data_IF_461219003254
#
_entry.id   IF_461219003254
#
_cell.length_a   1.000
_cell.length_b   1.000
_cell.length_c   1.000
_cell.angle_alpha   90.00
_cell.angle_beta   90.00
_cell.angle_gamma   90.00
#
_symmetry.space_group_name_H-M   'P 1'
#
loop_
_entity.id
_entity.type
_entity.pdbx_description
1 polymer ?
#
# COMPACT_ATOMS: atom_id res chain seq x y z
N UNK A 1 10.09 -8.06 -22.75
CA UNK A 1 8.98 -7.83 -23.13
C UNK A 1 8.14 -9.17 -22.75
N UNK A 2 6.91 -8.73 -22.89
CA UNK A 2 6.08 -9.88 -22.71
C UNK A 2 5.67 -10.79 -24.22
N UNK A 3 5.52 -11.82 -24.22
CA UNK A 3 5.26 -12.81 -25.36
C UNK A 3 3.92 -12.64 -25.77
N UNK A 4 3.69 -12.29 -26.94
CA UNK A 4 2.57 -12.15 -28.08
C UNK A 4 1.54 -12.98 -27.39
N UNK A 5 1.93 -13.97 -27.08
CA UNK A 5 0.64 -15.14 -27.10
C UNK A 5 0.27 -14.85 -25.81
N UNK A 6 0.99 -14.55 -24.89
CA UNK A 6 0.51 -13.97 -23.60
C UNK A 6 -0.52 -12.80 -23.32
N UNK A 7 -0.40 -12.18 -24.18
CA UNK A 7 -0.91 -11.06 -24.74
C UNK A 7 -2.27 -11.28 -25.31
N UNK A 8 -2.40 -12.18 -26.19
CA UNK A 8 -3.33 -12.37 -26.59
C UNK A 8 -4.70 -13.16 -26.08
N UNK A 9 -4.06 -14.25 -24.97
CA UNK A 9 -4.87 -14.78 -24.22
C UNK A 9 -5.16 -14.60 -22.96
N UNK A 10 -4.58 -13.45 -22.56
CA UNK A 10 -4.74 -12.67 -21.55
C UNK A 10 -5.75 -11.50 -21.76
N UNK A 11 -6.16 -11.05 -23.37
CA UNK A 11 -6.91 -10.50 -23.63
C UNK A 11 -8.20 -11.10 -23.71
N UNK A 12 -8.17 -12.34 -24.39
CA UNK A 12 -8.78 -13.31 -24.61
C UNK A 12 -10.14 -13.73 -23.36
N UNK A 13 -9.16 -13.68 -21.88
CA UNK A 13 -9.79 -13.91 -20.74
C UNK A 13 -9.86 -12.37 -19.78
N UNK A 14 -9.65 -11.53 -20.23
CA UNK A 14 -10.69 -9.88 -19.73
C UNK A 14 -9.39 -10.06 -18.25
N UNK A 15 -7.88 -10.42 -18.97
CA UNK A 15 -7.17 -9.82 -17.98
C UNK A 15 -6.52 -8.53 -18.12
N UNK A 16 -6.76 -7.89 -19.33
CA UNK A 16 -5.83 -6.50 -19.90
C UNK A 16 -7.37 -5.83 -19.63
N UNK A 17 -7.03 -4.92 -19.47
CA UNK A 17 -7.72 -3.75 -19.92
C UNK A 17 -7.39 -2.42 -20.36
N UNK A 18 -8.10 -1.54 -21.54
CA UNK A 18 -6.75 -0.56 -21.78
C UNK A 18 -7.40 0.99 -21.45
N UNK A 19 -6.16 1.68 -21.05
CA UNK A 19 -6.05 2.64 -20.10
C UNK A 19 -6.03 4.30 -20.91
N UNK A 20 -6.69 5.18 -20.58
CA UNK A 20 -5.76 6.62 -21.02
C UNK A 20 -6.12 7.27 -19.71
N UNK A 21 -4.62 7.79 -19.76
CA UNK A 21 -4.39 9.30 -18.85
C UNK A 21 -3.66 10.36 -19.61
N UNK A 22 -4.54 11.59 -19.75
CA UNK A 22 -4.35 12.90 -20.33
C UNK A 22 -3.61 12.45 -21.59
N UNK A 23 -4.38 11.97 -22.56
CA UNK A 23 -4.24 11.41 -24.34
C UNK A 23 -3.12 10.42 -23.92
N UNK A 24 -2.86 9.86 -22.67
CA UNK A 24 -1.99 8.62 -22.54
C UNK A 24 -2.67 7.12 -22.56
N UNK A 25 -2.39 6.56 -23.66
CA UNK A 25 -3.20 5.18 -23.86
C UNK A 25 -2.20 3.54 -23.43
N UNK A 26 -2.75 2.64 -22.64
CA UNK A 26 -1.78 2.19 -22.19
C UNK A 26 -2.83 0.81 -21.53
N UNK A 27 -2.16 -0.17 -21.87
CA UNK A 27 -2.68 -1.57 -21.29
C UNK A 27 -2.63 -1.99 -20.21
N UNK A 28 -3.46 -2.39 -19.22
CA UNK A 28 -3.01 -2.79 -17.92
C UNK A 28 -3.34 -4.04 -17.07
N UNK A 29 -2.82 -4.35 -16.65
CA UNK A 29 -2.93 -6.47 -16.20
C UNK A 29 -3.79 -5.62 -14.76
N UNK A 30 -5.04 -6.16 -15.12
CA UNK A 30 -6.20 -6.28 -13.90
C UNK A 30 -5.70 -6.98 -12.67
N UNK A 31 -5.20 -8.19 -13.07
CA UNK A 31 -5.05 -9.15 -12.03
C UNK A 31 -3.61 -9.95 -12.34
N UNK A 32 -3.26 -11.52 -11.69
CA UNK A 32 -2.23 -11.70 -11.99
C UNK A 32 -2.32 -12.90 -13.17
N UNK A 33 -1.54 -12.83 -14.05
CA UNK A 33 -1.65 -13.76 -15.24
C UNK A 33 -0.42 -14.83 -15.66
N UNK A 34 -0.33 -15.73 -15.71
CA UNK A 34 0.83 -16.60 -15.57
C UNK A 34 1.63 -16.03 -15.18
N UNK A 35 3.58 -15.41 -15.83
CA UNK A 35 4.13 -15.21 -14.89
C UNK A 35 4.37 -12.78 -14.99
N UNK A 36 3.13 -12.51 -15.29
CA UNK A 36 2.88 -11.53 -15.39
C UNK A 36 2.57 -10.86 -13.95
N UNK A 37 2.47 -9.89 -13.35
CA UNK A 37 1.70 -9.87 -12.01
C UNK A 37 1.02 -8.48 -12.31
N UNK A 38 0.25 -8.78 -11.62
CA UNK A 38 -1.02 -7.87 -11.47
C UNK A 38 -0.44 -6.73 -11.33
N UNK A 39 -1.05 -5.42 -12.29
CA UNK A 39 -0.57 -3.41 -12.39
C UNK A 39 0.40 -3.88 -13.27
N UNK A 40 1.10 -4.79 -13.77
CA UNK A 40 1.84 -4.52 -14.99
C UNK A 40 0.92 -3.45 -16.08
N UNK A 41 1.78 -2.54 -16.70
CA UNK A 41 1.25 -1.86 -17.87
C UNK A 41 2.21 -1.62 -18.76
N UNK A 42 1.46 -1.53 -19.88
CA UNK A 42 2.20 -1.71 -21.19
C UNK A 42 1.79 -0.17 -21.96
N UNK A 43 2.88 0.67 -22.20
CA UNK A 43 2.90 1.54 -23.18
C UNK A 43 3.30 1.06 -24.56
N UNK A 44 2.99 2.56 -24.96
CA UNK A 44 3.38 2.35 -26.64
C UNK A 44 4.91 1.74 -27.05
N UNK A 45 5.77 1.91 -26.25
CA UNK A 45 7.51 1.52 -26.56
C UNK A 45 8.28 1.11 -25.26
N UNK A 46 7.46 0.90 -23.63
CA UNK A 46 7.48 0.48 -22.56
C UNK A 46 6.60 -0.16 -21.73
N UNK A 47 7.32 -1.05 -20.46
CA UNK A 47 6.75 -1.97 -20.17
C UNK A 47 7.27 -1.47 -18.39
N UNK A 48 5.96 -1.46 -18.06
CA UNK A 48 6.48 -1.37 -16.56
C UNK A 48 5.68 -2.16 -15.30
N UNK A 49 6.96 -3.18 -15.34
CA UNK A 49 6.25 -4.40 -14.70
C UNK A 49 5.64 -3.97 -13.23
N UNK A 50 4.81 -4.95 -13.11
CA UNK A 50 3.54 -4.95 -12.04
C UNK A 50 4.92 -5.24 -10.76
N UNK A 51 4.78 -4.53 -9.64
CA UNK A 51 5.56 -4.65 -7.97
C UNK A 51 5.34 -6.04 -7.74
N UNK A 52 6.11 -6.97 -7.61
CA UNK A 52 5.57 -8.79 -7.21
C UNK A 52 5.11 -9.06 -5.83
N UNK A 53 4.15 -10.26 -5.43
CA UNK A 53 3.98 -10.11 -4.19
C UNK A 53 4.74 -10.68 -3.50
N UNK A 54 5.04 -10.21 -1.74
CA UNK A 54 6.49 -10.05 -0.95
C UNK A 54 5.50 -11.46 0.29
N UNK A 55 6.10 -12.56 -0.02
CA UNK A 55 5.76 -13.63 0.79
C UNK A 55 5.64 -12.88 2.38
N UNK A 56 4.92 -13.92 3.31
CA UNK A 56 4.82 -13.24 4.46
C UNK A 56 5.47 -14.89 5.04
N UNK A 57 6.52 -14.62 6.26
CA UNK A 57 6.69 -15.63 7.37
C UNK A 57 5.82 -15.21 8.98
N UNK A 58 5.41 -15.94 9.68
CA UNK A 58 4.65 -16.06 10.90
C UNK A 58 5.06 -15.99 12.06
N UNK A 59 6.57 -16.60 11.67
CA UNK A 59 7.34 -17.29 13.04
C UNK A 59 8.33 -16.41 12.09
N UNK A 60 9.36 -15.57 13.18
CA UNK A 60 10.83 -14.94 12.57
C UNK A 60 12.02 -16.20 13.46
N UNK A 61 12.05 -17.22 14.36
CA UNK A 61 12.57 -18.27 14.74
C UNK A 61 12.66 -19.46 13.68
N UNK A 62 11.28 -19.77 13.03
CA UNK A 62 11.62 -20.62 12.05
C UNK A 62 11.55 -20.12 10.63
N UNK A 63 10.87 -19.12 10.30
CA UNK A 63 10.80 -18.43 9.02
C UNK A 63 11.74 -17.83 8.77
N UNK A 64 12.83 -16.95 9.11
CA UNK A 64 13.98 -16.73 9.11
C UNK A 64 15.11 -17.87 8.35
N UNK A 65 15.68 -18.60 8.91
CA UNK A 65 16.53 -19.54 8.59
C UNK A 65 15.66 -20.80 7.46
N UNK A 66 14.61 -20.70 6.92
CA UNK A 66 13.83 -21.57 5.89
C UNK A 66 13.57 -20.75 4.73
N UNK A 67 13.67 -19.74 4.69
CA UNK A 67 13.52 -18.33 3.56
C UNK A 67 14.78 -17.73 3.00
N UNK A 68 15.48 -17.76 3.99
CA UNK A 68 17.09 -17.03 3.56
C UNK A 68 18.61 -18.05 3.83
N UNK A 69 19.07 -18.17 2.41
CA UNK A 69 20.56 -19.07 2.74
C UNK A 69 21.64 -18.12 2.93
N UNK A 70 21.17 -17.22 2.25
CA UNK A 70 22.39 -15.82 2.19
C UNK A 70 22.15 -14.68 3.45
N UNK A 71 22.80 -13.52 3.69
CA UNK A 71 22.96 -12.50 4.61
C UNK A 71 21.23 -11.50 3.64
N UNK A 72 20.50 -10.96 4.62
CA UNK A 72 19.54 -10.38 3.83
C UNK A 72 19.66 -8.90 4.91
N UNK A 73 19.05 -7.75 3.88
CA UNK A 73 18.47 -6.58 4.11
C UNK A 73 17.74 -6.74 4.89
N UNK A 74 17.23 -5.87 6.49
CA UNK A 74 15.99 -5.36 6.82
C UNK A 74 15.78 -3.99 7.00
N UNK A 75 14.72 -3.54 6.15
CA UNK A 75 14.23 -2.24 6.11
C UNK A 75 12.54 -2.52 6.86
N UNK A 76 12.02 -0.73 7.12
CA UNK A 76 11.09 -0.97 8.17
C UNK A 76 9.94 -1.09 6.92
N UNK A 77 9.08 -1.35 6.86
CA UNK A 77 8.15 -1.67 6.23
C UNK A 77 6.90 -0.74 6.64
N UNK A 78 7.47 0.76 5.55
CA UNK A 78 6.39 1.77 5.89
C UNK A 78 4.54 1.26 5.77
N UNK A 79 3.77 1.74 6.27
CA UNK A 79 2.36 1.48 5.77
C UNK A 79 1.70 2.57 5.12
N UNK A 80 1.51 2.64 4.32
CA UNK A 80 1.01 3.31 3.18
C UNK A 80 0.27 3.04 1.78
N UNK A 81 0.49 3.65 0.68
CA UNK A 81 0.53 2.97 -0.65
C UNK A 81 1.67 2.81 -1.43
N UNK A 82 1.34 1.95 -2.26
CA UNK A 82 2.51 0.91 -3.18
C UNK A 82 2.34 2.03 -4.29
N UNK A 83 3.62 2.27 -5.13
CA UNK A 83 3.82 3.59 -6.24
C UNK A 83 5.09 3.08 -6.91
N UNK A 84 4.75 3.14 -8.24
CA UNK A 84 5.88 3.04 -9.60
C UNK A 84 6.18 4.59 -10.24
N UNK A 85 7.28 4.71 -9.98
CA UNK A 85 7.44 6.41 -10.26
C UNK A 85 8.59 6.18 -11.34
N UNK A 86 8.11 6.92 -12.76
CA UNK A 86 8.86 6.58 -13.64
C UNK A 86 8.94 7.48 -14.97
N UNK A 87 9.71 7.87 -15.96
CA UNK A 87 9.94 8.79 -17.08
C UNK A 87 9.72 8.50 -18.10
N UNK A 88 8.59 9.00 -18.71
CA UNK A 88 7.86 8.64 -19.99
C UNK A 88 6.89 10.01 -20.75
N UNK A 89 7.56 9.99 -21.99
CA UNK A 89 7.50 10.89 -23.35
C UNK A 89 7.50 12.29 -22.04
N UNK A 90 8.85 12.65 -21.57
CA UNK A 90 9.19 13.65 -20.57
C UNK A 90 8.16 14.05 -19.53
N UNK A 91 7.79 13.43 -19.18
CA UNK A 91 7.13 13.53 -18.05
C UNK A 91 7.10 12.57 -17.31
N UNK A 92 7.12 12.71 -15.77
CA UNK A 92 7.58 11.94 -14.50
C UNK A 92 5.73 11.30 -14.55
N UNK A 93 5.59 10.41 -14.39
CA UNK A 93 4.08 9.35 -13.92
C UNK A 93 4.30 8.53 -12.83
N UNK A 94 3.65 8.50 -11.93
CA UNK A 94 3.06 7.46 -11.18
C UNK A 94 2.45 6.69 -11.30
N UNK A 95 2.57 4.97 -11.18
CA UNK A 95 1.27 4.31 -10.94
C UNK A 95 1.37 3.44 -10.04
N UNK A 96 0.34 3.86 -9.51
CA UNK A 96 -0.56 2.22 -8.17
C UNK A 96 0.07 1.09 -8.28
N UNK A 97 -0.40 0.55 -7.16
CA UNK A 97 -0.25 -0.95 -7.45
C UNK A 97 -0.89 -2.11 -8.57
N UNK A 98 -2.46 -1.18 -8.88
CA UNK A 98 -3.41 -1.99 -9.41
C UNK A 98 -3.03 -1.58 -10.82
N UNK A 99 -1.82 -0.95 -10.90
CA UNK A 99 -1.23 -0.17 -12.35
C UNK A 99 -2.16 1.33 -13.34
N UNK A 100 -2.63 1.66 -12.44
CA UNK A 100 -3.27 3.00 -12.82
C UNK A 100 -2.26 4.47 -12.63
N UNK A 101 -2.19 5.17 -13.23
CA UNK A 101 -1.65 6.56 -13.16
C UNK A 101 -2.40 7.08 -12.27
N UNK A 102 -1.70 7.34 -11.69
CA UNK A 102 -2.69 8.16 -10.09
C UNK A 102 -2.75 9.91 -10.22
N UNK A 103 -3.27 10.94 -10.50
CA UNK A 103 -3.34 12.15 -10.54
C UNK A 103 -2.71 12.65 -9.20
N UNK A 104 -2.84 12.22 -8.00
CA UNK A 104 -2.72 12.59 -6.88
C UNK A 104 -0.54 12.39 -6.75
N UNK A 105 -0.52 11.22 -6.62
CA UNK A 105 0.90 10.99 -6.82
C UNK A 105 1.68 11.63 -8.08
N UNK A 106 1.37 11.40 -9.38
CA UNK A 106 2.04 11.78 -10.51
C UNK A 106 2.37 13.75 -10.02
N UNK A 107 1.15 14.41 -9.39
CA UNK A 107 1.32 15.31 -9.11
C UNK A 107 1.99 16.12 -8.25
N UNK A 108 2.35 15.13 -7.12
CA UNK A 108 3.15 15.44 -6.19
C UNK A 108 4.60 14.84 -5.67
N UNK A 109 4.88 13.70 -6.76
CA UNK A 109 6.09 12.98 -6.18
C UNK A 109 7.43 13.82 -6.73
N UNK A 110 7.42 15.24 -7.63
CA UNK A 110 8.26 16.15 -7.85
C UNK A 110 8.66 16.79 -6.77
N UNK A 111 7.69 16.85 -5.61
CA UNK A 111 8.19 17.71 -4.37
C UNK A 111 8.97 16.83 -3.50
N UNK A 112 9.30 15.95 -4.11
CA UNK A 112 10.29 14.50 -2.88
C UNK A 112 11.26 14.73 -3.88
N UNK A 113 10.88 14.27 -4.93
CA UNK A 113 12.07 13.28 -5.85
C UNK A 113 12.73 14.66 -6.35
N UNK A 114 14.11 13.69 -6.62
CA UNK A 114 14.83 15.17 -7.92
C UNK A 114 14.67 14.53 -9.28
N UNK A 115 14.07 15.60 -10.28
CA UNK A 115 14.00 15.15 -11.27
C UNK A 115 14.82 15.08 -11.85
N UNK A 116 16.63 15.22 -11.95
CA UNK A 116 17.83 14.53 -12.27
C UNK A 116 18.16 13.61 -12.48
N UNK A 117 17.32 12.98 -11.55
CA UNK A 117 17.49 11.06 -10.86
C UNK A 117 16.82 10.80 -12.42
N UNK A 118 15.63 11.20 -13.28
CA UNK A 118 14.58 10.31 -14.21
C UNK A 118 15.97 10.94 -15.61
N UNK A 119 16.49 12.18 -15.16
CA UNK A 119 17.15 12.67 -16.76
C UNK A 119 18.60 11.62 -16.91
N UNK A 120 19.15 11.48 -15.14
CA UNK A 120 20.15 11.21 -15.61
C UNK A 120 20.10 9.63 -16.17
N UNK A 121 18.66 9.08 -15.43
CA UNK A 121 18.10 7.00 -15.54
C UNK A 121 17.10 7.11 -16.02
N UNK A 122 17.03 7.49 -17.29
CA UNK A 122 15.70 6.85 -17.66
C UNK A 122 15.10 5.73 -18.19
N UNK A 123 15.44 4.87 -17.86
CA UNK A 123 14.90 3.67 -17.74
C UNK A 123 14.80 3.04 -16.58
N UNK A 124 15.13 3.49 -15.18
CA UNK A 124 14.54 3.16 -14.13
C UNK A 124 13.28 3.41 -13.50
N UNK A 125 12.59 2.67 -12.33
CA UNK A 125 11.50 2.94 -12.19
C UNK A 125 11.73 2.91 -10.66
N UNK A 126 11.88 3.71 -10.31
CA UNK A 126 11.21 4.32 -8.72
C UNK A 126 10.15 3.27 -7.52
N UNK A 127 10.59 2.47 -6.69
CA UNK A 127 9.34 1.63 -5.91
C UNK A 127 9.51 2.64 -4.76
N UNK A 128 8.03 3.75 -4.64
CA UNK A 128 7.91 3.81 -3.20
C UNK A 128 7.25 3.68 -2.20
N UNK A 129 7.07 3.92 -1.38
CA UNK A 129 5.68 3.89 -0.42
C UNK A 129 5.24 5.55 -0.06
N UNK A 130 3.85 5.56 -0.60
CA UNK A 130 3.44 6.94 -0.19
C UNK A 130 2.71 7.07 1.51
N UNK A 131 2.87 7.62 1.93
CA UNK A 131 2.53 7.70 3.40
C UNK A 131 2.08 9.08 4.08
N UNK A 132 1.33 9.15 4.71
CA UNK A 132 0.47 10.42 5.38
C UNK A 132 -0.65 10.73 6.03
N UNK A 133 -0.75 11.45 6.91
CA UNK A 133 -2.44 11.68 7.32
C UNK A 133 -3.27 12.03 6.31
N UNK A 134 -2.31 12.63 4.93
CA UNK A 134 -3.13 13.36 3.71
C UNK A 134 -2.89 12.76 3.07
N UNK A 135 -2.70 11.86 2.96
CA UNK A 135 -3.00 10.42 1.62
C UNK A 135 -4.42 10.36 1.12
N UNK A 136 -4.91 10.29 -0.04
CA UNK A 136 -6.28 10.31 -0.26
C UNK A 136 -6.93 8.38 -0.45
N UNK A 137 -5.62 7.24 -0.20
CA UNK A 137 -6.18 5.61 -0.37
C UNK A 137 -6.16 5.13 1.60
N UNK A 138 -5.21 5.34 1.80
CA UNK A 138 -4.92 4.90 3.13
C UNK A 138 -5.25 6.01 4.55
N UNK A 139 -6.37 5.30 5.83
CA UNK A 139 -6.46 5.61 6.58
C UNK A 139 -5.62 6.08 7.60
N UNK A 140 -4.24 4.99 7.96
CA UNK A 140 -3.41 4.86 8.63
C UNK A 140 -1.89 5.84 8.09
N UNK A 141 -1.48 6.22 9.33
CA UNK A 141 0.07 7.05 8.47
C UNK A 141 1.04 6.75 9.89
N UNK A 142 2.05 6.43 9.45
CA UNK A 142 3.02 6.28 10.15
C UNK A 142 3.52 7.32 11.16
N UNK A 143 3.54 7.25 12.69
CA UNK A 143 3.81 8.09 13.71
C UNK A 143 4.37 9.20 13.35
N UNK A 144 5.64 8.96 12.45
CA UNK A 144 6.29 10.55 12.55
C UNK A 144 6.19 10.80 10.96
N UNK A 145 5.20 11.05 10.26
CA UNK A 145 4.65 11.79 9.56
C UNK A 145 3.89 12.84 10.14
N UNK A 146 3.36 13.71 10.41
CA UNK A 146 2.30 14.34 11.30
C UNK A 146 1.61 15.31 10.37
N UNK A 147 2.37 15.76 9.39
CA UNK A 147 1.21 16.42 8.23
C UNK A 147 1.17 16.05 6.68
N UNK A 148 0.42 16.24 5.60
CA UNK A 148 0.55 16.24 4.48
C UNK A 148 1.04 14.49 4.01
N UNK A 149 2.14 14.19 3.22
CA UNK A 149 2.43 12.94 2.90
C UNK A 149 4.04 13.18 2.68
N UNK A 150 4.29 11.83 2.72
CA UNK A 150 6.12 11.43 2.29
C UNK A 150 6.15 10.73 1.09
N UNK A 151 7.38 10.27 0.87
CA UNK A 151 7.50 9.32 0.07
C UNK A 151 8.95 8.22 0.38
N UNK A 152 8.77 7.06 0.54
CA UNK A 152 10.09 6.03 0.65
C UNK A 152 10.40 5.75 0.03
N UNK A 153 11.11 5.77 -0.69
CA UNK A 153 11.75 4.66 -1.70
C UNK A 153 12.48 3.08 -0.95
N UNK A 154 11.42 1.67 -1.65
CA UNK A 154 12.17 0.58 -1.28
C UNK A 154 13.21 0.05 -2.06
N UNK A 155 12.74 0.27 -3.23
CA UNK A 155 13.15 -0.36 -3.97
C UNK A 155 13.59 0.11 -5.67
N UNK A 156 14.09 -0.40 -6.79
CA UNK A 156 14.36 0.27 -8.02
C UNK A 156 13.84 -1.23 -9.07
N UNK A 157 13.02 -1.21 -9.88
CA UNK A 157 13.31 -1.73 -11.23
C UNK A 157 13.65 -0.93 -12.44
N UNK A 158 14.04 -1.68 -13.54
CA UNK A 158 14.39 -1.32 -15.06
C UNK A 158 12.98 -1.44 -15.81
N UNK A 159 12.86 -0.67 -16.55
CA UNK A 159 11.80 -0.48 -17.40
C UNK A 159 11.68 -1.72 -18.59
N UNK A 160 10.83 -2.85 -19.13
CA UNK A 160 10.93 -3.55 -19.76
C UNK A 160 11.70 -5.23 -19.33
N UNK A 161 12.04 -4.87 -18.16
CA UNK A 161 12.47 -6.25 -17.28
C UNK A 161 12.15 -6.60 -15.39
N UNK A 162 11.86 -8.06 -15.49
CA UNK A 162 11.42 -7.99 -14.47
C UNK A 162 12.67 -8.15 -13.75
N UNK A 163 12.09 -8.00 -11.72
CA UNK A 163 13.08 -7.67 -10.92
C UNK A 163 13.15 -6.81 -10.47
N UNK A 164 14.96 -6.96 -9.66
CA UNK A 164 15.22 -5.37 -8.86
C UNK A 164 16.49 -4.98 -8.88
N UNK A 165 17.22 -4.06 -8.62
CA UNK A 165 18.64 -3.82 -8.97
C UNK A 165 18.96 -4.33 -7.81
N UNK A 166 20.55 -4.86 -7.66
CA UNK A 166 21.59 -5.53 -6.87
C UNK A 166 21.26 -3.97 -5.25
N UNK A 167 20.72 -4.58 -3.89
CA UNK A 167 20.63 -3.94 -2.82
C UNK A 167 21.55 -2.75 -2.93
N UNK A 168 23.06 -2.90 -2.91
CA UNK A 168 23.56 -2.26 -3.46
C UNK A 168 24.08 -0.88 -4.22
N UNK A 169 23.23 -1.03 -5.07
CA UNK A 169 23.25 -0.43 -6.73
C UNK A 169 22.23 0.64 -6.06
N UNK A 170 21.01 0.17 -5.43
CA UNK A 170 19.76 0.70 -4.87
C UNK A 170 20.62 1.92 -3.85
N UNK A 171 21.60 1.72 -3.17
CA UNK A 171 22.13 2.33 -1.46
C UNK A 171 22.97 3.34 -2.80
N UNK A 172 23.73 3.27 -3.65
CA UNK A 172 24.68 4.20 -4.06
C UNK A 172 23.38 5.10 -4.79
N UNK A 173 22.25 4.38 -5.63
CA UNK A 173 21.40 5.70 -5.93
C UNK A 173 20.77 6.67 -5.12
N UNK A 174 20.16 6.09 -3.87
CA UNK A 174 19.93 6.54 -2.71
C UNK A 174 20.97 7.80 -2.89
N UNK A 175 22.08 7.53 -1.95
CA UNK A 175 23.02 8.58 -1.92
C UNK A 175 23.33 9.81 -2.92
N UNK A 176 23.33 8.80 -4.23
CA UNK A 176 23.38 9.98 -5.31
C UNK A 176 23.05 11.29 -5.34
N UNK A 177 21.47 10.90 -5.39
CA UNK A 177 20.33 11.93 -5.13
C UNK A 177 19.40 12.53 -4.47
N UNK A 178 19.86 11.77 -3.58
CA UNK A 178 19.77 12.05 -2.18
C UNK A 178 17.99 11.97 -1.84
N UNK A 179 17.77 10.31 -2.30
CA UNK A 179 16.39 9.59 -2.80
C UNK A 179 15.81 9.41 -1.30
N UNK A 180 14.50 10.27 -1.22
CA UNK A 180 13.64 9.54 0.23
C UNK A 180 13.34 7.99 0.29
N UNK A 181 14.64 7.31 1.54
CA UNK A 181 14.48 6.01 1.33
C UNK A 181 13.57 5.47 2.49
N UNK A 182 13.05 4.59 2.80
CA UNK A 182 12.87 3.81 4.10
C UNK A 182 13.92 3.47 4.99
N UNK A 183 14.03 2.90 6.54
CA UNK A 183 14.90 2.96 7.13
C UNK A 183 15.21 1.51 7.23
N UNK A 184 16.58 1.59 6.69
CA UNK A 184 17.26 0.74 6.74
C UNK A 184 18.19 0.26 8.21
N UNK A 185 17.71 -0.88 8.76
CA UNK A 185 17.91 -1.51 9.76
C UNK A 185 19.00 -2.07 9.73
N UNK A 186 19.98 -2.84 9.07
CA UNK A 186 21.46 -3.36 8.73
C UNK A 186 21.01 -4.58 7.40
N UNK A 187 22.45 -5.17 7.90
CA UNK A 187 22.25 -6.58 7.12
C UNK A 187 22.37 -7.78 7.76
N UNK A 188 21.76 -8.54 7.95
CA UNK A 188 22.28 -9.54 8.85
C UNK A 188 22.32 -11.07 7.93
N UNK A 189 22.58 -11.82 8.84
CA UNK A 189 22.46 -13.90 8.39
C UNK A 189 21.51 -14.15 9.24
N UNK A 190 21.49 -15.17 8.66
CA UNK A 190 19.97 -16.13 9.02
C UNK A 190 19.87 -17.03 10.72
N UNK A 191 21.32 -16.81 11.28
CA UNK A 191 21.59 -16.95 12.41
C UNK A 191 21.18 -15.58 13.56
N UNK A 192 21.14 -14.83 13.08
CA UNK A 192 20.95 -13.01 13.74
C UNK A 192 18.80 -12.96 13.96
N UNK A 193 18.79 -14.07 14.13
CA UNK A 193 16.77 -13.72 14.47
C UNK A 193 16.86 -12.91 15.53
N UNK A 194 17.58 -12.88 16.79
CA UNK A 194 17.18 -12.59 17.81
C UNK A 194 17.40 -11.11 17.55
N UNK A 195 18.39 -10.42 16.94
CA UNK A 195 18.77 -8.99 16.28
C UNK A 195 17.58 -8.29 15.80
N UNK A 196 16.95 -9.32 14.50
CA UNK A 196 15.02 -8.66 14.30
C UNK A 196 14.25 -8.47 15.01
N UNK A 197 14.15 -9.87 16.28
CA UNK A 197 13.31 -9.48 17.52
C UNK A 197 13.23 -8.28 18.51
N UNK A 198 14.49 -7.94 18.31
CA UNK A 198 14.66 -6.77 19.12
C UNK A 198 14.24 -5.59 18.13
N UNK A 199 14.43 -5.66 17.12
CA UNK A 199 14.24 -4.06 16.03
C UNK A 199 12.47 -4.28 16.07
N UNK A 200 11.82 -5.14 15.91
CA UNK A 200 10.34 -5.81 16.01
C UNK A 200 9.27 -5.33 17.40
N UNK A 201 10.35 -5.79 18.58
CA UNK A 201 9.86 -5.31 19.81
C UNK A 201 10.12 -3.60 20.07
N UNK A 202 11.08 -2.80 19.31
CA UNK A 202 11.04 -1.10 19.57
C UNK A 202 10.05 -0.75 18.41
N UNK A 203 9.40 -1.52 17.23
CA UNK A 203 8.82 -0.79 16.52
C UNK A 203 7.52 -1.65 16.87
N UNK A 204 6.90 -2.50 18.23
CA UNK A 204 5.69 -2.81 18.28
C UNK A 204 5.10 -0.94 19.49
N UNK A 205 6.17 -0.89 20.16
CA UNK A 205 6.77 0.69 21.07
C UNK A 205 5.86 1.63 20.21
N UNK A 206 6.65 1.77 19.28
CA UNK A 206 6.68 2.79 18.52
C UNK A 206 5.47 2.82 17.29
N UNK A 207 4.44 1.87 17.73
CA UNK A 207 3.45 1.80 16.72
C UNK A 207 3.86 1.58 14.98
N UNK A 208 4.97 1.11 14.54
CA UNK A 208 5.23 1.03 13.31
C UNK A 208 4.95 -0.65 13.03
N UNK A 209 4.67 -0.83 11.70
CA UNK A 209 4.16 -1.57 10.58
C UNK A 209 4.56 -2.77 10.90
N UNK A 210 6.17 -2.97 10.79
CA UNK A 210 6.73 -3.88 10.53
C UNK A 210 8.03 -4.35 9.49
N UNK A 211 8.85 -4.57 8.85
CA UNK A 211 9.41 -4.97 8.47
C UNK A 211 9.90 -5.79 7.22
N UNK A 212 10.36 -5.55 5.61
CA UNK A 212 10.73 -6.04 5.06
C UNK A 212 12.43 -6.67 4.75
N UNK A 213 12.18 -8.26 4.72
CA UNK A 213 13.93 -8.74 4.58
C UNK A 213 14.04 -9.06 3.32
N UNK A 214 14.98 -8.96 2.61
CA UNK A 214 16.05 -8.77 1.40
C UNK A 214 16.63 -9.42 1.27
N UNK A 215 16.81 -10.43 0.60
CA UNK A 215 18.00 -11.22 0.63
C UNK A 215 19.17 -10.39 -0.73
N UNK A 216 20.09 -10.22 0.25
CA UNK A 216 21.34 -9.92 -0.22
C UNK A 216 22.27 -11.25 -1.83
N UNK A 217 21.68 -11.27 -2.40
CA UNK A 217 21.89 -12.51 -3.31
C UNK A 217 20.78 -12.32 -5.36
N UNK A 218 21.77 -12.93 -6.06
CA UNK A 218 20.93 -12.74 -7.16
C UNK A 218 19.39 -13.48 -7.08
N UNK A 219 19.74 -14.69 -6.02
CA UNK A 219 17.87 -14.78 -6.17
C UNK A 219 16.96 -13.63 -5.69
N UNK A 220 17.27 -12.95 -4.79
CA UNK A 220 16.57 -11.66 -3.89
C UNK A 220 15.69 -11.69 -3.41
N UNK A 221 15.53 -13.28 -2.50
CA UNK A 221 14.27 -13.05 -1.81
C UNK A 221 13.43 -12.44 -1.02
N UNK A 222 12.19 -12.23 -0.75
CA UNK A 222 11.77 -11.44 0.10
C UNK A 222 10.73 -11.66 0.82
N UNK A 223 10.74 -11.13 2.12
CA UNK A 223 9.65 -11.88 3.31
C UNK A 223 9.40 -11.03 3.72
N UNK A 224 7.98 -10.50 4.43
CA UNK A 224 7.53 -9.63 5.31
C UNK A 224 6.78 -9.99 6.76
N UNK A 225 7.48 -9.06 7.40
CA UNK A 225 6.91 -9.28 8.80
C UNK A 225 6.21 -8.19 9.29
N UNK A 226 5.18 -8.23 10.10
CA UNK A 226 4.15 -7.44 10.83
C UNK A 226 3.92 -7.56 11.94
N UNK A 227 3.85 -6.37 13.07
CA UNK A 227 4.08 -5.82 14.27
C UNK A 227 2.73 -6.73 14.51
N UNK A 228 2.62 -7.14 16.41
CA UNK A 228 1.70 -7.43 16.64
C UNK A 228 -0.04 -5.88 16.74
N UNK A 229 1.18 -5.07 17.19
CA UNK A 229 0.38 -3.44 17.03
C UNK A 229 -0.14 -3.36 15.56
N UNK A 230 0.16 -3.47 14.35
CA UNK A 230 -0.04 -3.62 13.20
C UNK A 230 -1.33 -4.47 13.03
N UNK A 231 -0.80 -5.64 13.39
CA UNK A 231 -2.12 -6.09 13.08
C UNK A 231 -3.62 -6.35 13.74
N UNK A 232 -3.46 -5.58 15.03
CA UNK A 232 -4.95 -4.91 15.85
C UNK A 232 -5.08 -4.02 15.29
N UNK A 233 -4.38 -2.72 14.71
CA UNK A 233 -4.27 -1.16 13.82
C UNK A 233 -5.26 -1.48 12.58
N UNK A 234 -4.82 -2.45 12.15
CA UNK A 234 -5.96 -3.21 11.12
C UNK A 234 -7.00 -3.46 10.85
N UNK A 235 -7.03 -4.19 12.39
CA UNK A 235 -8.33 -4.78 12.70
C UNK A 235 -9.42 -3.40 12.87
N UNK A 236 -9.52 -2.77 13.89
CA UNK A 236 -9.04 -1.24 14.26
C UNK A 236 -10.05 -0.58 13.23
N UNK A 237 -9.05 0.01 12.66
CA UNK A 237 -9.24 1.21 11.21
C UNK A 237 -10.70 0.41 10.56
N UNK A 238 -10.52 -1.09 10.06
CA UNK A 238 -11.14 -1.54 8.76
C UNK A 238 -12.70 -1.87 9.63
N UNK A 239 -12.97 -2.03 10.61
CA UNK A 239 -14.02 -2.27 11.79
C UNK A 239 -14.95 -1.29 11.33
N UNK A 240 -14.86 0.00 11.14
CA UNK A 240 -16.22 0.28 10.69
C UNK A 240 -16.57 0.56 9.24
N UNK A 241 -15.60 -0.45 8.51
CA UNK A 241 -16.20 -1.33 7.17
C UNK A 241 -15.83 -2.58 6.95
N UNK A 242 -16.52 -3.02 7.94
CA UNK A 242 -16.04 -4.78 8.18
C UNK A 242 -16.71 -5.56 6.90
N UNK A 243 -17.78 -5.09 5.67
CA UNK A 243 -18.02 -5.91 5.35
C UNK A 243 -17.68 -5.31 3.53
N UNK A 244 -16.78 -4.29 3.86
CA UNK A 244 -15.56 -4.35 2.79
C UNK A 244 -14.62 -5.20 2.01
N UNK A 245 -14.61 -5.85 3.03
CA UNK A 245 -13.17 -6.80 3.29
C UNK A 245 -13.81 -8.34 3.24
N UNK A 246 -12.80 -9.11 2.42
CA UNK A 246 -13.01 -11.00 2.60
C UNK A 246 -12.80 -11.02 3.92
N UNK A 247 -13.77 -12.03 4.08
CA UNK A 247 -14.11 -12.63 5.23
C UNK A 247 -12.72 -13.32 6.11
N UNK A 248 -11.41 -13.59 5.32
CA UNK A 248 -9.98 -14.05 5.54
C UNK A 248 -9.44 -13.03 5.71
N UNK A 249 -9.38 -11.31 5.60
CA UNK A 249 -8.99 -10.85 6.04
C UNK A 249 -8.40 -10.59 7.58
N UNK A 250 -9.54 -10.89 8.15
CA UNK A 250 -9.97 -11.07 10.22
C UNK A 250 -9.57 -12.24 10.67
N UNK A 251 -9.66 -13.09 9.95
CA UNK A 251 -9.05 -14.66 10.23
C UNK A 251 -7.29 -14.82 9.80
N UNK A 252 -6.72 -13.92 9.30
CA UNK A 252 -5.31 -14.26 8.94
C UNK A 252 -5.01 -13.25 9.94
N UNK A 253 -5.26 -12.28 10.19
CA UNK A 253 -5.01 -11.19 11.49
C UNK A 253 -4.91 -11.78 12.47
N UNK A 254 -5.68 -12.32 12.99
CA UNK A 254 -6.23 -13.33 14.48
C UNK A 254 -4.81 -14.30 14.09
N UNK A 255 -4.66 -14.89 12.98
CA UNK A 255 -3.56 -16.16 13.40
C UNK A 255 -2.01 -15.46 13.61
N UNK A 256 -1.60 -14.57 12.70
CA UNK A 256 -0.68 -13.53 12.85
C UNK A 256 -0.30 -13.42 14.18
N UNK A 257 -1.79 -12.53 14.85
CA UNK A 257 -1.43 -12.08 16.45
C UNK A 257 -1.50 -13.10 17.27
N UNK A 258 -1.84 -14.44 17.00
CA UNK A 258 -1.62 -15.85 17.73
C UNK A 258 -0.60 -16.45 17.79
N UNK A 259 0.27 -16.42 16.34
CA UNK A 259 1.44 -16.76 16.39
C UNK A 259 2.62 -16.19 16.93
N UNK A 260 2.11 -14.66 16.66
CA UNK A 260 3.36 -13.98 17.62
C UNK A 260 3.41 -13.85 18.77
N UNK A 261 1.76 -13.63 19.24
CA UNK A 261 1.80 -14.44 21.05
C UNK A 261 2.77 -15.54 21.53
N UNK A 262 2.40 -16.69 20.12
CA UNK A 262 2.94 -17.72 21.11
C UNK A 262 4.92 -17.93 20.66
N UNK A 263 4.91 -17.48 20.08
CA UNK A 263 6.29 -17.24 19.35
C UNK A 263 7.26 -16.50 20.50
N UNK A 264 6.41 -15.52 20.98
CA UNK A 264 7.58 -14.52 21.59
C UNK A 264 7.17 -15.03 23.29
N UNK A 265 6.44 -15.85 23.59
CA UNK A 265 6.08 -16.54 24.83
C UNK A 265 5.45 -15.17 25.60
N UNK A 266 4.23 -14.15 25.13
CA UNK A 266 3.89 -13.15 25.45
C UNK A 266 2.53 -13.57 26.62
N UNK A 267 2.58 -13.14 27.36
CA UNK A 267 1.30 -13.23 28.68
C UNK A 267 -0.25 -13.13 27.30
N UNK A 268 -1.08 -14.29 28.24
CA UNK A 268 -2.15 -14.32 27.38
C UNK A 268 -3.05 -13.13 28.57
N UNK A 269 -2.94 -12.33 28.51
CA UNK A 269 -3.58 -11.10 29.65
C UNK A 269 -5.11 -11.00 29.30
N UNK A 270 -5.58 -10.43 29.79
CA UNK A 270 -7.20 -9.69 30.09
C UNK A 270 -6.94 -8.60 29.24
N UNK A 271 -5.95 -7.55 29.16
CA UNK A 271 -5.35 -6.50 28.68
C UNK A 271 -5.11 -6.58 26.72
N UNK A 272 -4.87 -7.70 26.53
CA UNK A 272 -4.70 -8.13 24.98
C UNK A 272 -6.09 -8.40 24.79
N UNK A 273 -6.75 -9.66 25.07
CA UNK A 273 -7.89 -10.03 24.58
C UNK A 273 -8.98 -8.25 24.40
N UNK A 274 -8.98 -7.66 25.90
CA UNK A 274 -9.63 -6.24 25.97
C UNK A 274 -9.83 -5.03 24.53
N UNK A 275 -8.02 -5.24 24.40
CA UNK A 275 -7.38 -4.67 23.05
C UNK A 275 -8.27 -4.85 21.85
N UNK A 276 -8.16 -6.43 21.30
CA UNK A 276 -8.65 -7.12 20.29
C UNK A 276 -9.86 -6.67 20.25
N UNK A 277 -10.81 -7.53 21.55
CA UNK A 277 -12.44 -7.06 21.22
C UNK A 277 -12.71 -5.56 20.98
N UNK A 278 -11.72 -4.48 21.32
CA UNK A 278 -12.42 -2.87 21.22
C UNK A 278 -12.10 -3.26 19.68
N UNK A 279 -10.55 -3.21 18.92
CA UNK A 279 -10.71 -3.14 17.47
C UNK A 279 -11.94 -3.47 16.81
N UNK A 280 -12.08 -4.49 17.40
CA UNK A 280 -13.40 -5.37 16.77
C UNK A 280 -14.87 -4.25 16.71
N UNK A 281 -14.92 -3.97 18.04
CA UNK A 281 -16.33 -3.24 18.27
C UNK A 281 -16.71 -1.96 18.01
N UNK A 282 -14.95 -1.52 18.47
CA UNK A 282 -15.19 0.09 18.16
C UNK A 282 -15.80 0.91 16.69
N UNK A 283 -14.77 0.68 15.77
CA UNK A 283 -15.56 0.88 14.32
C UNK A 283 -17.07 0.54 14.18
N UNK A 284 -17.31 -0.90 15.12
CA UNK A 284 -18.71 -1.09 14.34
C UNK A 284 -19.60 -0.02 15.13
N UNK A 285 -19.46 0.20 16.59
CA UNK A 285 -20.16 1.27 17.03
C UNK A 285 -20.24 2.37 16.65
N UNK A 286 -19.44 2.88 16.06
CA UNK A 286 -19.13 3.77 15.27
C UNK A 286 -20.02 4.62 13.82
N UNK A 287 -20.03 3.28 13.31
CA UNK A 287 -20.75 2.78 12.34
C UNK A 287 -22.10 2.98 12.19
N UNK A 288 -22.63 2.18 13.42
CA UNK A 288 -24.11 2.20 13.99
C UNK A 288 -24.43 3.53 13.84
N UNK A 289 -23.62 4.40 15.01
CA UNK A 289 -24.12 5.65 15.37
C UNK A 289 -23.89 6.52 14.14
N UNK A 290 -23.56 6.70 13.31
CA UNK A 290 -23.18 7.67 11.85
C UNK A 290 -24.42 7.01 11.41
N UNK A 291 -24.80 5.56 10.83
CA UNK A 291 -26.25 5.36 10.31
C UNK A 291 -27.18 5.97 11.08
N UNK A 292 -27.26 5.91 12.04
CA UNK A 292 -28.40 6.69 12.62
C UNK A 292 -28.75 7.59 12.60
N UNK A 293 -27.44 8.80 12.83
CA UNK A 293 -27.30 9.90 13.14
C UNK A 293 -27.42 10.82 11.58
N UNK A 294 -26.66 10.21 10.56
CA UNK A 294 -26.78 10.62 9.20
C UNK A 294 -27.03 10.00 8.00
N UNK A 295 -27.92 8.65 8.31
CA UNK A 295 -28.45 8.00 7.22
C UNK A 295 -27.19 7.17 6.44
N UNK A 296 -25.80 7.29 6.95
CA UNK A 296 -24.39 6.73 6.31
C UNK A 296 -23.01 6.65 6.68
N UNK A 297 -22.47 5.90 6.58
CA UNK A 297 -21.24 5.21 6.82
C UNK A 297 -19.97 5.44 6.17
N UNK A 298 -19.21 7.13 6.77
CA UNK A 298 -18.38 6.80 5.33
C UNK A 298 -16.93 7.43 6.60
N UNK A 299 -15.81 7.50 5.78
CA UNK A 299 -14.74 8.73 6.17
C UNK A 299 -14.70 9.82 5.50
N UNK A 300 -13.76 10.48 6.06
CA UNK A 300 -13.23 11.99 5.37
C UNK A 300 -11.60 11.73 4.88
N UNK A 301 -11.42 12.34 3.76
CA UNK A 301 -9.91 11.86 3.28
C UNK A 301 -9.49 13.57 3.03
N UNK A 302 -8.62 14.48 3.16
CA UNK A 302 -8.08 15.49 2.44
C UNK A 302 -7.01 15.01 2.40
N UNK A 303 -6.62 15.72 0.79
CA UNK A 303 -5.08 15.92 0.26
C UNK A 303 -5.06 16.86 -0.32
N UNK A 304 -3.40 17.12 -0.19
CA UNK A 304 -2.88 18.67 -1.35
C UNK A 304 -2.39 18.01 -2.58
N UNK A 305 -3.06 18.83 -3.43
CA UNK A 305 -2.42 19.08 -4.87
C UNK A 305 -1.71 20.29 -5.65
N UNK A 306 -0.75 20.43 -6.47
CA UNK A 306 -0.10 21.70 -6.61
C UNK A 306 -1.11 22.32 -7.64
N UNK A 307 -1.17 21.25 -8.77
CA UNK A 307 -2.34 21.71 -9.93
C UNK A 307 -3.64 21.36 -9.52
N UNK A 308 -4.84 22.27 -9.60
CA UNK A 308 -6.00 22.21 -9.50
C UNK A 308 -7.19 21.06 -10.83
N UNK A 309 -6.64 20.70 -11.58
CA UNK A 309 -7.11 19.83 -12.41
C UNK A 309 -6.64 18.43 -12.47
N UNK A 310 -5.50 18.22 -11.47
CA UNK A 310 -4.74 17.37 -11.43
C UNK A 310 -6.07 16.75 -10.04
N UNK A 311 -6.46 17.24 -9.19
CA UNK A 311 -7.50 17.20 -7.91
C UNK A 311 -8.46 16.65 -8.72
N UNK A 312 -9.02 17.90 -9.94
CA UNK A 312 -10.45 17.10 -10.31
C UNK A 312 -9.82 15.76 -11.32
N UNK A 313 -8.97 15.79 -12.06
CA UNK A 313 -8.79 13.92 -12.40
C UNK A 313 -8.86 13.20 -11.25
N UNK A 314 -8.04 13.30 -10.67
CA UNK A 314 -7.93 12.51 -9.51
C UNK A 314 -9.54 12.26 -8.68
N UNK A 315 -10.32 13.05 -8.21
CA UNK A 315 -11.78 12.72 -8.11
C UNK A 315 -12.19 11.63 -9.02
N UNK A 316 -12.52 12.09 -10.21
CA UNK A 316 -13.04 11.16 -11.30
C UNK A 316 -12.44 9.88 -11.36
N UNK A 317 -10.82 9.53 -10.70
CA UNK A 317 -10.57 8.40 -11.11
C UNK A 317 -11.30 7.86 -9.37
N UNK A 318 -11.28 8.12 -9.12
CA UNK A 318 -11.29 7.89 -7.41
C UNK A 318 -13.22 7.38 -7.01
N UNK A 319 -13.85 8.05 -7.83
CA UNK A 319 -15.06 7.35 -8.10
C UNK A 319 -15.89 6.47 -9.23
N UNK A 320 -14.72 5.95 -9.55
CA UNK A 320 -15.05 4.85 -10.56
C UNK A 320 -14.04 3.22 -10.07
N UNK A 321 -13.25 3.84 -8.99
CA UNK A 321 -12.34 2.98 -8.38
C UNK A 321 -13.05 1.60 -7.87
N UNK A 322 -14.58 1.96 -7.25
CA UNK A 322 -15.18 0.47 -6.51
C UNK A 322 -16.74 1.04 -6.81
N UNK A 323 -17.39 0.05 -7.30
CA UNK A 323 -19.07 0.16 -7.15
C UNK A 323 -19.75 -0.34 -6.10
N UNK A 324 -18.92 -0.22 -4.32
CA UNK A 324 -18.95 -0.29 -3.18
C UNK A 324 -18.48 0.76 -2.14
N UNK A 325 -18.14 2.15 -3.09
CA UNK A 325 -17.95 3.20 -2.34
C UNK A 325 -18.33 3.79 -3.29
N UNK A 326 -18.92 5.19 -3.06
CA UNK A 326 -19.44 6.39 -3.52
C UNK A 326 -18.62 7.25 -2.77
N UNK A 327 -18.09 8.30 -3.98
CA UNK A 327 -17.41 9.15 -3.61
C UNK A 327 -17.98 10.59 -3.32
N UNK A 328 -17.64 11.45 -2.36
CA UNK A 328 -18.51 13.01 -2.78
C UNK A 328 -17.46 13.98 -2.24
N UNK A 329 -17.45 14.98 -2.76
CA UNK A 329 -16.71 16.13 -2.71
C UNK A 329 -17.14 16.78 -1.64
N UNK A 330 -16.10 17.47 -0.65
CA UNK A 330 -16.83 18.23 0.04
C UNK A 330 -16.81 19.55 0.14
N UNK A 331 -14.64 19.77 -0.05
CA UNK A 331 -14.62 21.32 -0.58
C UNK A 331 -13.41 20.99 -1.61
N UNK A 332 -12.74 21.95 -2.63
CA UNK A 332 -11.51 22.19 -3.14
C UNK A 332 -11.26 23.79 -3.32
N UNK A 333 -10.46 23.68 -2.23
CA UNK A 333 -9.81 25.04 -1.74
C UNK A 333 -8.37 25.65 -2.40
N UNK A 334 -7.95 26.71 -2.59
CA UNK A 334 -6.40 27.19 -2.66
C UNK A 334 -6.36 27.49 -1.43
N UNK A 335 -5.44 26.83 -0.63
CA UNK A 335 -4.73 27.43 0.24
C UNK A 335 -3.10 27.11 0.24
N UNK A 336 -2.46 28.47 0.25
CA UNK A 336 -0.90 28.61 0.12
C UNK A 336 -0.72 28.55 -1.29
N UNK A 337 -0.09 27.62 -1.29
CA UNK A 337 0.86 26.84 -2.43
C UNK A 337 0.21 25.62 -3.25
N UNK A 338 -1.29 25.15 -2.25
CA UNK A 338 -1.91 23.97 -2.71
C UNK A 338 -3.06 24.09 -3.37
N UNK A 339 -3.44 23.49 -3.84
CA UNK A 339 -5.57 23.11 -3.84
C UNK A 339 -5.38 21.71 -2.74
N UNK A 340 -6.18 22.11 -1.95
CA UNK A 340 -6.74 21.36 -0.79
C UNK A 340 -7.91 20.66 -1.13
N UNK A 341 -7.93 19.34 -1.15
CA UNK A 341 -9.21 18.64 -1.45
C UNK A 341 -9.64 18.00 -0.36
N UNK A 342 -11.12 17.90 -0.18
CA UNK A 342 -11.84 16.95 1.35
C UNK A 342 -12.81 16.35 0.31
N UNK A 343 -12.68 14.81 0.85
CA UNK A 343 -13.93 14.07 0.07
C UNK A 343 -14.11 13.14 1.29
N UNK A 344 -15.27 12.68 0.90
CA UNK A 344 -15.89 11.24 1.59
C UNK A 344 -15.62 10.14 0.88
N UNK A 345 -15.73 8.78 1.81
CA UNK A 345 -15.70 7.79 0.74
C UNK A 345 -16.86 7.11 1.54
N UNK A 346 -17.86 7.09 1.27
CA UNK A 346 -19.10 6.47 2.08
C UNK A 346 -19.32 4.69 1.52
N UNK A 347 -19.41 3.96 2.54
CA UNK A 347 -19.32 2.98 2.49
C UNK A 347 -21.00 1.86 2.14
N UNK A 348 -21.55 1.84 0.91
CA UNK A 348 -22.61 1.44 0.59
C UNK A 348 -23.59 0.18 1.49
N UNK A 349 -22.23 -1.14 0.92
CA UNK A 349 -22.74 -2.16 1.71
C UNK A 349 -23.30 -1.77 3.42
N UNK A 350 -22.14 -1.23 3.74
CA UNK A 350 -22.37 -1.21 5.07
C UNK A 350 -23.62 -0.25 5.86
N UNK A 351 -23.64 1.27 4.83
CA UNK A 351 -24.77 1.49 4.78
C UNK A 351 -26.58 1.47 4.82
N UNK A 352 -26.22 -0.02 3.88
CA UNK A 352 -27.27 -0.50 3.13
C UNK A 352 -27.64 -1.62 4.66
N UNK A 353 -26.57 -2.09 5.60
CA UNK A 353 -26.81 -2.95 5.85
C UNK A 353 -27.39 -2.98 7.40
N UNK A 354 -26.62 -1.85 7.77
CA UNK A 354 -27.35 -1.08 8.97
C UNK A 354 -28.39 -0.48 8.96
N UNK A 355 -28.76 0.16 7.64
CA UNK A 355 -30.29 1.06 7.61
C UNK A 355 -31.18 0.00 7.77
N UNK A 356 -30.92 -1.60 7.22
CA UNK A 356 -32.03 -2.45 7.07
C UNK A 356 -32.26 -2.80 8.77
N UNK A 357 -30.92 -3.17 9.66
CA UNK A 357 -31.29 -3.96 10.73
C UNK A 357 -31.27 -3.06 11.57
N UNK A 358 -30.76 -1.76 12.10
CA UNK A 358 -31.28 -0.87 12.73
C UNK A 358 -32.80 -0.49 12.73
N UNK A 359 -33.12 -0.98 11.90
CA UNK A 359 -35.03 -0.72 11.34
C UNK A 359 -35.80 -2.02 11.74
N UNK A 360 -35.34 -3.36 12.25
CA UNK A 360 -35.91 -4.48 12.66
C UNK A 360 -36.14 -5.63 11.21
N UNK A 361 -35.00 -5.22 10.04
CA UNK A 361 -34.98 -6.17 9.12
C UNK A 361 -34.49 -7.07 9.63
N UNK A 362 -34.96 -8.63 9.06
CA UNK A 362 -34.61 -9.66 9.37
C UNK A 362 -33.46 -10.33 7.82
N UNK A 363 -32.38 -10.79 8.59
CA UNK A 363 -31.42 -11.57 7.72
C UNK A 363 -31.51 -13.10 7.62
N UNK A 364 -31.26 -13.73 6.26
CA UNK A 364 -31.28 -15.41 6.32
C UNK A 364 -29.80 -15.52 5.86
N UNK A 365 -29.36 -16.06 7.18
CA UNK A 365 -27.77 -16.51 6.52
C UNK A 365 -27.48 -17.93 6.10
#
# INVERSE_FOLDING_TARGET
MIPQEILREALKRNKIKGETFQGKEYLRFTDDFKEVPRGTAIFKDTVVWGYPHIGRIFQLSTGIPEQFEYPFWVEEKVDGYNVRVFLYEDQVYALTRGGYICAFTTDRVLDFVNPRFFEDNPDLVLCMEVAGPENPYVEESPPYVREDIRFFLFDIMKKNHQGFLPYREKLKLIEKYDLPTVEVLGRFTPQQVEKVKEILKRFEEVGKEGVVLKEDSERNRRVKYITSYANIRDIEVTSLNMLGLPADYYTNRLLRLALFIEEEGLKKDEELYKKVGKAFLEGLFQACHMARKEGKVYRVFRCRFRNKDRALVFLEQIKHASVHIQVNQRSLERIEAFWVLEFEKVFLNMTGLLGHLLKGGSLVD
#
